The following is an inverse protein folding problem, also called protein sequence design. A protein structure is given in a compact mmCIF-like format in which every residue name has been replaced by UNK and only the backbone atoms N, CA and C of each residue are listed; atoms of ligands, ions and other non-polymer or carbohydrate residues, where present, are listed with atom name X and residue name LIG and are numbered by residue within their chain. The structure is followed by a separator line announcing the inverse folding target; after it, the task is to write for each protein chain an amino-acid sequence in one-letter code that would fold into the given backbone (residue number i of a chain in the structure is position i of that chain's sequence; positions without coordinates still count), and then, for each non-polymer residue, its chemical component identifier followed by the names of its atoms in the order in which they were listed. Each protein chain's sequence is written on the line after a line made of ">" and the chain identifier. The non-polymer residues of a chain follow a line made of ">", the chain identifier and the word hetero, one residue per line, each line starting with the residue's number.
data_IF_630269913541
#
_entry.id   IF_630269913541
#
_cell.length_a   1.000
_cell.length_b   1.000
_cell.length_c   1.000
_cell.angle_alpha   90.00
_cell.angle_beta   90.00
_cell.angle_gamma   90.00
#
_symmetry.space_group_name_H-M   'P 1'
#
loop_
_entity.id
_entity.type
_entity.pdbx_description
1 polymer ?
#
# COMPACT_ATOMS: atom_id res chain seq x y z
N UNK A 1 17.18 15.25 -8.48
CA UNK A 1 16.35 16.01 -8.89
C UNK A 1 15.21 15.05 -9.89
N UNK A 2 15.52 14.08 -10.24
CA UNK A 2 14.99 13.34 -11.50
C UNK A 2 14.34 11.86 -10.19
N UNK A 3 14.43 12.00 -9.43
CA UNK A 3 13.89 11.26 -8.14
C UNK A 3 12.80 11.88 -7.87
N UNK A 4 12.57 12.91 -7.25
CA UNK A 4 11.11 13.69 -7.20
C UNK A 4 10.26 14.11 -7.88
N UNK A 5 10.14 14.41 -9.33
CA UNK A 5 9.69 14.75 -10.78
C UNK A 5 9.30 13.03 -11.07
N UNK A 6 9.87 11.96 -10.80
CA UNK A 6 9.17 10.91 -11.41
C UNK A 6 8.76 10.43 -10.81
N UNK A 7 7.93 10.69 -9.26
CA UNK A 7 7.28 10.77 -8.39
C UNK A 7 6.00 11.23 -8.57
N UNK A 8 6.19 12.62 -8.51
CA UNK A 8 5.39 13.36 -8.87
C UNK A 8 4.35 13.33 -10.26
N UNK A 9 5.24 12.93 -11.62
CA UNK A 9 5.15 12.05 -12.49
C UNK A 9 3.62 11.28 -12.35
N UNK A 10 3.62 10.26 -11.42
CA UNK A 10 3.17 8.80 -11.12
C UNK A 10 1.96 9.42 -9.80
N UNK A 11 1.68 10.99 -9.92
CA UNK A 11 0.59 11.17 -9.19
C UNK A 11 -0.55 12.28 -9.59
N UNK A 12 -1.95 12.12 -9.93
CA UNK A 12 -2.96 12.65 -11.01
C UNK A 12 -3.60 13.36 -9.88
N UNK A 13 -3.78 12.70 -8.48
CA UNK A 13 -4.41 13.82 -7.62
C UNK A 13 -3.98 13.83 -5.91
N UNK A 14 -4.15 14.97 -5.37
CA UNK A 14 -3.83 15.19 -3.86
C UNK A 14 -4.98 15.43 -3.13
N UNK A 15 -5.47 14.83 -2.17
CA UNK A 15 -6.11 14.70 -0.94
C UNK A 15 -5.78 14.83 0.31
N UNK A 16 -5.73 15.95 0.81
CA UNK A 16 -4.64 15.88 2.40
C UNK A 16 -5.20 15.03 3.46
N UNK A 17 -4.81 13.87 3.91
CA UNK A 17 -5.22 13.80 4.67
C UNK A 17 -4.32 13.97 6.64
N UNK A 18 -5.69 14.20 7.21
CA UNK A 18 -4.99 15.09 8.59
C UNK A 18 -4.63 13.40 9.32
N UNK A 19 -4.68 12.29 9.10
CA UNK A 19 -4.40 11.02 9.82
C UNK A 19 -3.00 10.97 9.66
N UNK A 20 -2.11 11.68 9.87
CA UNK A 20 -0.71 11.91 9.54
C UNK A 20 0.07 12.64 10.66
N UNK A 21 1.38 12.40 10.77
CA UNK A 21 2.04 12.46 11.71
C UNK A 21 4.07 12.73 11.21
N UNK A 22 4.70 12.79 11.90
CA UNK A 22 6.03 13.10 11.90
C UNK A 22 6.40 11.82 12.07
N UNK A 23 7.40 11.29 11.10
CA UNK A 23 8.20 10.01 11.18
C UNK A 23 8.92 10.19 12.40
N UNK A 24 9.89 9.51 13.22
CA UNK A 24 10.79 9.50 14.00
C UNK A 24 11.94 10.12 13.59
N UNK A 25 12.58 10.90 14.49
CA UNK A 25 13.97 12.18 13.86
C UNK A 25 15.02 10.57 13.45
N UNK A 26 15.27 11.08 12.34
CA UNK A 26 16.30 10.21 11.87
C UNK A 26 16.12 8.95 10.96
N UNK A 27 14.70 8.55 10.77
CA UNK A 27 14.14 7.58 10.55
C UNK A 27 14.15 6.98 9.03
N UNK A 28 15.02 6.60 8.60
CA UNK A 28 14.91 6.23 6.90
C UNK A 28 13.69 5.32 6.45
N UNK A 29 13.23 5.64 5.27
CA UNK A 29 12.11 5.36 5.09
C UNK A 29 12.71 4.01 4.28
N UNK A 30 12.38 2.86 4.37
CA UNK A 30 13.11 1.66 4.40
C UNK A 30 12.03 0.65 3.38
N UNK A 31 11.29 0.16 3.67
CA UNK A 31 10.20 -0.17 2.93
C UNK A 31 8.58 0.33 2.53
N UNK A 32 8.41 -0.36 1.06
CA UNK A 32 7.24 -0.08 0.59
C UNK A 32 6.23 -1.02 1.40
N UNK A 33 4.84 -1.15 1.25
CA UNK A 33 4.19 -1.65 1.99
C UNK A 33 3.14 -1.66 0.68
N UNK A 34 2.47 -2.47 0.19
CA UNK A 34 1.23 -3.24 -0.43
C UNK A 34 0.42 -3.24 0.33
N UNK A 35 -1.34 -3.06 0.20
CA UNK A 35 -2.53 -3.28 0.56
C UNK A 35 -3.27 -3.64 -0.68
N UNK A 36 -4.35 -4.29 -0.06
CA UNK A 36 -5.63 -4.10 -1.02
C UNK A 36 -6.85 -3.00 0.10
N UNK A 37 -8.02 -2.61 -0.44
CA UNK A 37 -8.98 -2.29 -0.10
C UNK A 37 -10.10 -1.76 -1.14
N UNK A 38 -11.59 -2.28 -0.63
CA UNK A 38 -12.79 -1.80 -1.37
C UNK A 38 -13.77 -1.37 -0.16
N UNK A 39 -14.18 -0.23 -0.79
CA UNK A 39 -15.12 0.56 0.23
C UNK A 39 -16.53 1.00 -0.30
N UNK A 40 -17.88 0.15 -0.06
CA UNK A 40 -18.05 -0.99 0.71
C UNK A 40 -17.11 -2.10 0.02
N UNK A 41 -17.01 -3.67 1.16
CA UNK A 41 -16.27 -4.59 0.81
C UNK A 41 -17.02 -5.06 -1.14
N UNK A 42 -15.61 -5.47 -1.45
CA UNK A 42 -15.76 -5.28 -3.26
C UNK A 42 -16.71 -4.57 -4.25
N UNK A 43 -16.77 -3.27 -3.21
CA UNK A 43 -17.33 -1.95 -4.21
C UNK A 43 -16.10 -1.22 -4.63
N UNK A 44 -16.24 -0.99 -5.66
CA UNK A 44 -15.36 -0.27 -6.38
C UNK A 44 -15.39 1.09 -7.42
N UNK A 45 -15.10 2.60 -7.32
CA UNK A 45 -15.49 3.10 -7.86
C UNK A 45 -16.14 4.60 -7.06
N UNK A 46 -16.10 4.20 -5.58
CA UNK A 46 -16.82 5.26 -4.90
C UNK A 46 -15.90 6.33 -4.55
N UNK A 47 -16.24 7.30 -3.81
CA UNK A 47 -15.17 7.96 -2.35
C UNK A 47 -15.17 7.61 -0.91
N UNK A 48 -15.85 6.14 -0.81
CA UNK A 48 -15.82 6.00 0.53
C UNK A 48 -14.25 5.79 1.15
N UNK A 49 -13.59 5.32 0.21
CA UNK A 49 -12.05 4.91 0.90
C UNK A 49 -11.04 6.61 1.11
N UNK A 50 -11.07 7.02 -0.01
CA UNK A 50 -11.20 8.40 0.37
C UNK A 50 -11.80 9.18 1.54
N UNK A 51 -12.75 8.93 1.97
CA UNK A 51 -13.71 9.49 2.80
C UNK A 51 -13.28 9.18 4.54
N UNK A 52 -12.95 7.69 4.14
CA UNK A 52 -12.13 7.24 5.22
C UNK A 52 -10.83 7.53 6.02
N UNK A 53 -10.26 7.98 4.58
CA UNK A 53 -8.86 8.21 4.67
C UNK A 53 -8.85 9.77 5.09
N UNK A 54 -9.90 10.57 5.28
CA UNK A 54 -10.08 12.28 5.52
C UNK A 54 -10.49 11.80 6.71
N UNK A 55 -11.31 10.72 7.40
CA UNK A 55 -11.62 11.04 8.64
C UNK A 55 -13.45 11.68 8.18
N UNK A 56 -14.02 11.89 7.17
CA UNK A 56 -15.29 12.26 6.74
C UNK A 56 -16.22 10.91 6.24
N UNK A 57 -16.13 9.59 6.55
CA UNK A 57 -16.88 8.31 6.30
C UNK A 57 -17.69 8.74 6.79
N UNK A 58 -19.26 8.51 6.53
CA UNK A 58 -20.71 8.63 7.19
C UNK A 58 -20.57 7.09 7.91
N UNK A 59 -20.42 6.64 9.22
CA UNK A 59 -20.92 5.95 9.49
C UNK A 59 -22.06 5.34 9.42
N UNK A 60 -23.37 5.76 9.31
CA UNK A 60 -24.52 5.33 8.76
C UNK A 60 -24.83 5.18 7.40
N UNK A 61 -23.74 5.58 6.18
CA UNK A 61 -24.20 5.59 4.93
C UNK A 61 -24.00 4.15 4.43
N UNK A 62 -23.70 3.47 5.43
CA UNK A 62 -23.84 1.63 4.94
C UNK A 62 -23.27 1.13 6.07
N UNK A 63 -23.99 -0.39 6.23
CA UNK A 63 -23.87 -1.19 7.43
C UNK A 63 -22.53 -1.48 7.24
N UNK A 64 -21.49 -1.79 6.21
CA UNK A 64 -20.35 -2.06 6.14
C UNK A 64 -19.52 -0.88 6.93
N UNK A 65 -20.01 0.46 7.27
CA UNK A 65 -19.00 1.92 7.68
C UNK A 65 -18.74 1.69 8.93
N UNK A 66 -20.15 1.24 10.29
CA UNK A 66 -20.41 1.46 11.47
C UNK A 66 -18.93 0.49 12.00
N UNK A 67 -18.38 -0.25 11.65
CA UNK A 67 -17.09 -1.14 11.95
C UNK A 67 -15.78 -0.25 11.90
N UNK A 68 -16.22 0.87 11.22
CA UNK A 68 -15.05 1.80 10.89
C UNK A 68 -15.07 3.48 11.62
N UNK A 69 -16.40 3.15 12.38
CA UNK A 69 -16.59 4.50 13.24
C UNK A 69 -15.30 4.94 14.36
N UNK A 70 -14.63 6.29 13.97
CA UNK A 70 -13.73 6.41 15.44
C UNK A 70 -12.26 5.71 14.80
N UNK A 71 -12.18 4.97 13.40
CA UNK A 71 -10.46 4.97 12.99
C UNK A 71 -10.31 5.89 12.22
N UNK A 72 -9.14 6.03 12.78
CA UNK A 72 -8.23 7.03 12.27
C UNK A 72 -7.00 6.59 11.20
N UNK A 73 -7.13 6.05 9.89
CA UNK A 73 -6.02 5.57 9.20
C UNK A 73 -5.95 5.85 7.79
N UNK A 74 -4.92 6.18 6.85
CA UNK A 74 -4.70 6.70 6.10
C UNK A 74 -3.55 6.01 5.49
N UNK A 75 -3.35 6.03 3.87
CA UNK A 75 -2.05 5.23 2.96
C UNK A 75 -1.82 7.14 2.50
N UNK A 76 -0.22 6.61 2.00
CA UNK A 76 0.63 7.82 1.50
C UNK A 76 0.01 7.64 -0.02
N UNK A 77 -0.69 6.23 -0.89
CA UNK A 77 -0.88 6.58 -1.90
C UNK A 77 -2.10 5.50 -2.18
N UNK A 78 -3.18 5.57 -2.96
CA UNK A 78 -4.40 4.65 -3.39
C UNK A 78 -4.39 4.82 -5.03
N UNK A 79 -4.59 3.36 -5.64
CA UNK A 79 -4.15 3.47 -6.98
C UNK A 79 -5.53 2.60 -6.99
N UNK A 80 -6.58 3.04 -7.90
CA UNK A 80 -7.95 2.87 -8.55
C UNK A 80 -7.75 2.11 -9.44
N UNK A 81 -9.17 1.34 -9.85
CA UNK A 81 -8.89 0.27 -10.64
C UNK A 81 -8.96 0.71 -11.67
N UNK A 82 -8.99 2.08 -12.47
CA UNK A 82 -8.73 2.55 -13.93
C UNK A 82 -7.08 3.21 -14.01
N UNK A 83 -6.31 3.24 -12.52
CA UNK A 83 -5.19 3.58 -12.13
C UNK A 83 -5.07 4.31 -11.84
N UNK A 84 -6.21 5.64 -11.62
CA UNK A 84 -5.67 7.28 -11.16
C UNK A 84 -5.01 7.05 -9.55
N UNK A 85 -3.91 7.65 -9.28
CA UNK A 85 -3.36 7.39 -8.12
C UNK A 85 -3.55 9.00 -6.94
N UNK A 86 -4.10 8.92 -6.01
CA UNK A 86 -4.38 10.31 -5.09
C UNK A 86 -3.27 9.55 -4.29
N UNK A 87 -2.52 10.91 -3.97
CA UNK A 87 -2.15 10.78 -2.71
C UNK A 87 -2.44 11.55 -1.65
N UNK A 88 -2.75 10.99 -0.35
CA UNK A 88 -2.91 11.47 0.64
C UNK A 88 -2.30 11.95 1.76
N UNK A 89 -0.93 11.19 1.95
CA UNK A 89 0.05 11.81 2.37
C UNK A 89 1.13 11.63 2.13
N UNK A 90 2.38 12.83 1.99
CA UNK A 90 3.20 12.84 1.41
C UNK A 90 4.60 11.49 2.10
N UNK A 91 5.59 10.98 1.28
CA UNK A 91 6.16 10.11 1.96
C UNK A 91 7.24 10.61 2.75
N UNK A 92 7.30 11.84 2.96
CA UNK A 92 8.04 12.51 3.96
C UNK A 92 7.66 12.13 5.15
N UNK A 93 6.07 12.26 5.15
CA UNK A 93 5.60 12.06 6.66
C UNK A 93 4.96 10.42 6.76
N UNK A 94 4.71 10.59 8.61
CA UNK A 94 4.41 8.89 8.77
C UNK A 94 2.81 9.05 8.35
N UNK A 95 2.39 7.88 7.72
CA UNK A 95 0.89 7.41 6.78
C UNK A 95 0.85 6.34 8.23
N UNK A 96 -0.99 5.97 8.25
CA UNK A 96 -1.40 5.36 9.09
C UNK A 96 -1.88 4.00 8.71
N UNK A 97 -1.27 3.09 8.43
CA UNK A 97 -1.19 1.80 7.25
C UNK A 97 -1.15 0.48 8.19
N UNK A 98 -0.43 0.83 8.68
CA UNK A 98 0.46 -0.73 9.24
C UNK A 98 -0.50 -1.41 10.39
N UNK A 99 -0.84 -0.56 11.11
CA UNK A 99 -1.30 -0.80 12.72
C UNK A 99 -0.01 -1.39 13.27
N UNK A 100 -0.42 -2.75 14.33
CA UNK A 100 0.46 -3.40 14.53
C UNK A 100 1.36 -4.35 13.75
N UNK A 101 2.50 -4.06 13.43
CA UNK A 101 2.74 -5.08 12.47
C UNK A 101 4.70 -4.88 13.02
N UNK A 102 5.25 -5.81 12.62
CA UNK A 102 6.45 -5.98 12.15
C UNK A 102 7.41 -6.58 10.68
N UNK A 103 8.34 -5.93 10.51
CA UNK A 103 9.36 -6.33 9.17
C UNK A 103 10.78 -6.69 9.65
N UNK A 104 11.25 -7.60 9.43
CA UNK A 104 12.82 -8.07 10.06
C UNK A 104 13.36 -7.83 11.35
N UNK A 105 12.20 -8.05 12.32
CA UNK A 105 12.28 -7.60 13.80
C UNK A 105 12.20 -6.36 14.25
N UNK A 106 12.00 -5.49 13.49
CA UNK A 106 11.68 -4.17 13.50
C UNK A 106 10.19 -4.16 13.67
N UNK A 107 9.54 -3.62 14.83
CA UNK A 107 8.12 -3.16 15.05
C UNK A 107 7.87 -1.89 14.48
N UNK A 108 6.46 -1.44 13.89
CA UNK A 108 6.11 -0.07 13.94
C UNK A 108 6.26 0.05 12.37
N UNK A 109 5.69 -0.60 11.61
CA UNK A 109 6.53 -0.44 10.30
C UNK A 109 5.68 0.99 9.85
N UNK A 110 4.75 1.43 9.86
CA UNK A 110 4.66 3.21 9.39
C UNK A 110 5.77 4.10 9.98
N UNK A 111 6.64 3.38 11.18
CA UNK A 111 7.26 4.76 11.40
C UNK A 111 8.24 4.69 9.55
N UNK A 112 9.33 3.87 9.29
CA UNK A 112 10.05 3.07 7.73
C UNK A 112 9.43 2.93 6.79
N UNK A 113 8.42 3.03 6.73
CA UNK A 113 7.19 2.30 5.30
C UNK A 113 6.42 3.95 4.65
N UNK A 114 6.77 3.40 3.12
CA UNK A 114 5.34 4.09 2.62
C UNK A 114 4.39 3.39 2.07
N UNK A 115 3.23 2.88 2.69
CA UNK A 115 2.07 2.26 2.60
C UNK A 115 1.24 2.65 1.15
N UNK A 116 1.11 1.37 -0.03
CA UNK A 116 0.50 1.63 -1.07
C UNK A 116 -1.22 1.12 -1.48
N UNK A 117 -2.27 1.60 -1.40
CA UNK A 117 -3.33 1.07 -1.21
C UNK A 117 -3.96 0.75 -2.77
N UNK A 118 -4.04 -0.64 -2.80
CA UNK A 118 -4.39 -1.19 -4.35
C UNK A 118 -6.00 -1.21 -4.69
N UNK A 119 -7.00 -0.44 -4.88
CA UNK A 119 -8.17 -0.37 -4.90
C UNK A 119 -8.69 -2.43 -5.66
N UNK A 120 -9.46 -2.84 -4.49
CA UNK A 120 -9.38 -4.43 -4.67
C UNK A 120 -9.54 -5.00 -3.52
N UNK A 121 -9.66 -6.30 -3.60
CA UNK A 121 -9.73 -7.01 -2.69
C UNK A 121 -9.23 -8.94 -2.46
N UNK A 122 -9.30 -10.08 -1.72
CA UNK A 122 -8.64 -10.54 -1.52
C UNK A 122 -9.32 -11.93 -2.46
N UNK A 123 -10.37 -11.54 -3.23
CA UNK A 123 -11.16 -12.04 -3.84
C UNK A 123 -11.55 -12.00 -5.15
N UNK A 124 -10.63 -10.92 -5.86
CA UNK A 124 -10.98 -10.86 -7.41
C UNK A 124 -9.28 -10.30 -8.00
N UNK A 125 -8.41 -10.70 -9.25
CA UNK A 125 -7.77 -10.23 -9.29
C UNK A 125 -7.60 -8.28 -9.56
N UNK A 126 -6.41 -8.08 -9.74
CA UNK A 126 -6.28 -6.67 -9.93
C UNK A 126 -5.76 -5.99 -11.83
N UNK A 127 -6.80 -5.12 -11.77
CA UNK A 127 -6.26 -5.07 -13.67
C UNK A 127 -5.16 -4.34 -13.60
N UNK A 128 -4.98 -4.59 -15.37
CA UNK A 128 -3.10 -4.61 -15.79
C UNK A 128 -2.63 -3.10 -15.30
N UNK A 129 -3.72 -2.32 -15.81
CA UNK A 129 -3.38 -0.71 -15.68
C UNK A 129 -2.92 -0.41 -13.63
N UNK A 130 -3.73 -0.83 -12.85
CA UNK A 130 -2.79 -0.89 -11.81
C UNK A 130 -1.76 -1.86 -11.68
N UNK A 131 -1.54 -2.66 -12.33
CA UNK A 131 0.15 -3.19 -12.01
C UNK A 131 1.47 -2.46 -12.52
N UNK A 132 1.14 -1.94 -13.88
CA UNK A 132 1.53 -0.73 -14.64
C UNK A 132 1.86 0.17 -13.84
N UNK A 133 1.18 1.16 -12.98
CA UNK A 133 1.04 2.07 -11.97
C UNK A 133 1.80 1.63 -11.07
N UNK A 134 1.38 1.03 -9.64
CA UNK A 134 2.18 0.79 -8.74
C UNK A 134 3.39 -0.02 -9.04
N UNK A 135 3.76 -0.24 -10.32
CA UNK A 135 5.40 -0.76 -10.73
C UNK A 135 6.21 0.62 -11.00
N UNK A 136 5.65 1.46 -11.86
CA UNK A 136 6.05 2.79 -11.99
C UNK A 136 6.25 3.46 -10.65
N UNK A 137 4.86 3.79 -9.56
CA UNK A 137 5.12 4.10 -8.22
C UNK A 137 6.25 4.08 -7.46
N UNK A 138 6.44 2.55 -7.14
CA UNK A 138 7.55 1.93 -6.65
C UNK A 138 9.01 2.44 -7.17
N UNK A 139 9.06 2.01 -8.23
CA UNK A 139 10.42 2.17 -9.17
C UNK A 139 10.54 3.89 -8.91
N UNK A 140 10.00 4.92 -9.08
CA UNK A 140 9.72 6.20 -8.12
C UNK A 140 10.43 6.51 -7.11
N UNK A 141 9.57 5.66 -6.64
CA UNK A 141 10.08 5.84 -4.56
C UNK A 141 11.49 5.60 -4.09
N UNK A 142 11.74 3.47 -5.07
CA UNK A 142 13.08 3.51 -4.93
C UNK A 142 14.22 4.45 -5.42
N UNK A 143 13.91 5.25 -6.73
CA UNK A 143 14.51 6.02 -7.28
C UNK A 143 15.00 7.11 -6.07
N UNK A 144 13.96 7.92 -5.46
CA UNK A 144 13.75 9.12 -4.31
C UNK A 144 14.41 8.54 -3.19
N UNK A 145 13.86 7.49 -2.32
CA UNK A 145 15.08 7.16 -1.28
C UNK A 145 15.41 5.81 -1.64
N UNK A 146 16.67 5.84 -1.54
CA UNK A 146 17.75 4.62 -2.33
C UNK A 146 17.83 3.84 -0.50
N UNK A 147 17.70 4.41 0.39
CA UNK A 147 17.24 3.48 1.77
C UNK A 147 16.27 2.23 1.46
N UNK A 148 15.21 2.07 0.83
CA UNK A 148 14.25 1.17 0.17
C UNK A 148 14.94 0.01 0.03
N UNK A 149 14.90 -0.59 0.44
CA UNK A 149 15.52 -2.31 0.14
C UNK A 149 14.51 -3.37 0.32
N UNK A 150 13.16 -3.12 0.29
CA UNK A 150 12.12 -3.97 0.07
C UNK A 150 11.15 -3.27 0.19
N UNK A 151 9.79 -4.32 -0.72
CA UNK A 151 8.79 -4.38 -0.96
C UNK A 151 8.41 -5.49 -0.41
N UNK A 152 6.69 -5.21 0.59
CA UNK A 152 6.17 -6.05 1.41
C UNK A 152 4.54 -6.27 1.44
N UNK A 153 4.00 -6.95 1.60
CA UNK A 153 2.60 -6.96 1.64
C UNK A 153 1.95 -6.97 3.22
N UNK A 154 0.92 -6.63 3.28
CA UNK A 154 0.73 -5.97 4.30
C UNK A 154 0.41 -6.95 5.69
N UNK A 155 -0.05 -8.50 4.42
CA UNK A 155 0.30 -9.79 4.94
C UNK A 155 1.51 -10.75 5.64
N UNK A 156 2.47 -9.43 5.04
CA UNK A 156 4.05 -10.50 5.32
C UNK A 156 4.31 -9.86 6.74
N UNK A 157 4.00 -8.16 6.58
CA UNK A 157 4.63 -7.49 7.92
C UNK A 157 2.96 -7.58 9.55
N UNK A 158 2.34 -8.30 8.97
CA UNK A 158 1.23 -8.44 10.20
C UNK A 158 0.51 -10.20 9.92
N UNK A 159 1.11 -10.91 9.85
CA UNK A 159 0.94 -12.37 9.19
C UNK A 159 -0.25 -12.72 10.33
N UNK A 160 -1.19 -13.34 10.26
CA UNK A 160 -2.75 -13.81 11.15
C UNK A 160 -3.61 -12.72 10.93
N UNK A 161 -3.28 -11.67 11.46
CA UNK A 161 -4.42 -10.57 11.65
C UNK A 161 -4.97 -9.97 10.04
N UNK A 162 -3.65 -9.82 9.01
CA UNK A 162 -3.92 -9.18 7.43
C UNK A 162 -3.91 -10.22 6.50
N UNK A 163 -4.38 -10.30 5.42
CA UNK A 163 -4.30 -10.92 4.53
C UNK A 163 -3.83 -10.34 3.22
N UNK A 164 -4.33 -8.84 2.87
CA UNK A 164 -4.31 -8.16 1.87
C UNK A 164 -2.60 -7.68 1.32
N UNK A 165 -2.26 -7.78 0.72
CA UNK A 165 -3.07 -7.05 -0.78
C UNK A 165 -3.63 -8.76 -1.23
N UNK A 166 -3.86 -9.93 -0.75
CA UNK A 166 -4.40 -11.01 -0.66
C UNK A 166 -3.72 -12.09 -2.27
N UNK A 167 -4.44 -13.62 -2.43
CA UNK A 167 -3.63 -14.29 -3.29
C UNK A 167 -3.87 -13.79 -4.54
N UNK A 168 -4.49 -12.90 -5.61
CA UNK A 168 -4.64 -12.38 -6.40
C UNK A 168 -3.55 -11.24 -6.58
N UNK A 169 -2.78 -10.89 -5.78
CA UNK A 169 -1.79 -10.01 -6.29
C UNK A 169 -0.53 -10.86 -6.98
N UNK A 170 -0.31 -10.65 -7.64
CA UNK A 170 0.33 -11.61 -8.97
C UNK A 170 2.22 -10.81 -8.31
N UNK A 171 2.67 -11.24 -7.53
CA UNK A 171 4.56 -10.89 -7.54
C UNK A 171 5.12 -11.08 -8.21
N UNK A 172 4.84 -11.98 -8.91
CA UNK A 172 5.97 -12.62 -10.23
C UNK A 172 5.58 -11.15 -11.20
N UNK A 173 4.16 -10.67 -11.84
CA UNK A 173 3.70 -9.59 -12.15
C UNK A 173 4.51 -8.44 -12.32
N UNK A 174 3.93 -8.38 -10.97
CA UNK A 174 4.59 -7.28 -10.39
C UNK A 174 6.01 -6.49 -10.18
N UNK A 175 7.03 -7.92 -10.19
CA UNK A 175 8.21 -7.55 -10.19
C UNK A 175 8.78 -7.60 -11.28
N UNK A 176 8.13 -8.24 -12.62
CA UNK A 176 8.64 -7.97 -14.08
C UNK A 176 8.32 -6.87 -14.69
N UNK A 177 7.75 -5.91 -13.82
CA UNK A 177 7.41 -4.89 -14.60
C UNK A 177 8.22 -3.46 -13.77
N UNK A 178 8.98 -3.79 -12.76
CA UNK A 178 9.89 -3.44 -12.33
C UNK A 178 11.15 -3.14 -12.85
N UNK A 179 12.11 -1.74 -13.57
CA UNK A 179 13.19 -1.72 -14.24
C UNK A 179 14.36 -2.38 -13.61
N UNK A 180 14.93 -3.15 -14.22
CA UNK A 180 16.01 -4.32 -14.06
C UNK A 180 17.35 -3.66 -13.18
N UNK A 181 17.37 -2.06 -13.15
CA UNK A 181 18.16 -1.87 -11.85
C UNK A 181 17.46 -1.62 -10.65
N UNK A 182 16.17 -1.15 -10.71
CA UNK A 182 15.25 -1.28 -9.55
C UNK A 182 15.17 -3.11 -8.78
N UNK A 183 15.43 -4.12 -9.38
CA UNK A 183 14.89 -5.57 -8.68
C UNK A 183 16.64 -5.99 -8.11
N UNK A 184 17.46 -5.92 -8.81
CA UNK A 184 18.76 -5.92 -8.59
C UNK A 184 19.17 -5.57 -7.01
N UNK A 185 18.43 -4.37 -6.83
CA UNK A 185 18.84 -3.79 -5.05
C UNK A 185 17.24 -4.04 -3.89
N UNK A 186 16.31 -4.49 -3.99
CA UNK A 186 15.26 -4.55 -3.58
C UNK A 186 14.64 -6.47 -3.49
N UNK A 187 14.51 -6.28 -2.04
CA UNK A 187 14.05 -7.66 -1.58
C UNK A 187 12.28 -7.61 -2.08
N UNK A 188 11.64 -8.65 -2.67
CA UNK A 188 10.32 -8.90 -2.87
C UNK A 188 9.31 -9.77 -2.04
N UNK A 189 9.05 -9.56 -0.66
CA UNK A 189 8.86 -10.68 0.21
C UNK A 189 7.63 -11.62 -0.46
N UNK A 190 6.87 -11.30 -1.58
CA UNK A 190 5.60 -12.17 -2.29
C UNK A 190 6.44 -13.11 -3.90
N UNK A 191 7.96 -12.81 -3.58
CA UNK A 191 8.72 -13.65 -4.47
C UNK A 191 9.34 -14.75 -3.88
N UNK A 192 10.17 -14.29 -2.54
CA UNK A 192 10.82 -15.48 -1.87
C UNK A 192 9.28 -16.23 -0.40
N UNK A 193 8.30 -16.27 -0.64
CA UNK A 193 7.01 -16.78 -0.14
C UNK A 193 6.29 -17.93 -1.05
N UNK A 194 7.74 -18.66 -1.60
CA UNK A 194 7.56 -19.89 -1.88
C UNK A 194 6.42 -21.10 -0.90
N UNK A 195 5.36 -21.68 -1.49
CA UNK A 195 4.21 -22.25 -0.85
C UNK A 195 3.78 -21.88 0.63
N UNK A 196 2.56 -21.17 0.40
CA UNK A 196 1.08 -21.46 1.06
C UNK A 196 0.32 -21.96 -0.13
N UNK A 197 0.85 -23.80 -0.17
CA UNK A 197 -0.42 -24.55 -0.54
C UNK A 197 -1.25 -24.17 0.90
N UNK A 198 -2.91 -24.25 0.59
CA UNK A 198 -3.81 -24.24 1.69
C UNK A 198 -3.45 -26.06 2.25
N UNK A 199 -2.83 -26.15 3.55
CA UNK A 199 -3.16 -27.58 4.10
C UNK A 199 -4.49 -27.85 3.96
N UNK A 200 -4.81 -28.31 2.87
CA UNK A 200 -6.10 -29.46 2.88
C UNK A 200 -6.25 -30.29 4.17
N UNK A 201 -7.12 -29.58 5.28
CA UNK A 201 -7.72 -30.14 6.26
C UNK A 201 -8.39 -31.88 6.00
N UNK A 202 -7.28 -32.71 6.10
CA UNK A 202 -7.79 -34.22 5.75
C UNK A 202 -9.36 -34.40 5.40
#
# INVERSE_FOLDING_TARGET
>A
MEGKEALEACIDRRVASPNCDERPAGMPISLVVLHAISLPPEVFGGDAVERLFTNTLDPAGHPAFASLEGLRVSAHYFIRRDAETIEFVPPDRRAWHAGLSCWEGRARCNDFSVGIELEGSDRQPFTSAQYERVAALVAALLRRYPSIDSVAGHCHIAPVRKTDPGPFFDWHRFAALLPPTSTARVRIAGLSSGRFLPLLLS
#
